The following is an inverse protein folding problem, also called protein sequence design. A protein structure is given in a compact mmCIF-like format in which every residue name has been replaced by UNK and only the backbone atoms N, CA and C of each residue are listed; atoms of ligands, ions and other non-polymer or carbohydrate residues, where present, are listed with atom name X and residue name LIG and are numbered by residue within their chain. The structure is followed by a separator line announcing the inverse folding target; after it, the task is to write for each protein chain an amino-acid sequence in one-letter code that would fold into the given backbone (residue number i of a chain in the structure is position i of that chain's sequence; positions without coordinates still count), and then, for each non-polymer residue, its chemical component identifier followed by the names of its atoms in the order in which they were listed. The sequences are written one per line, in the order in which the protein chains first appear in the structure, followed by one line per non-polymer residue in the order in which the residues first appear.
data_IF_790671578624
#
_entry.id   IF_790671578624
#
_cell.length_a   1.000
_cell.length_b   1.000
_cell.length_c   1.000
_cell.angle_alpha   90.00
_cell.angle_beta   90.00
_cell.angle_gamma   90.00
#
_symmetry.space_group_name_H-M   'P 1'
#
loop_
_entity.id
_entity.type
_entity.pdbx_description
1 polymer ?
#
# COMPACT_ATOMS: atom_id res chain seq x y z
N UNK A 1 -2.74 -18.46 41.88
CA UNK A 1 -3.74 -17.81 41.38
C UNK A 1 -3.22 -16.38 40.66
N UNK A 2 -2.26 -15.70 41.55
CA UNK A 2 -0.96 -14.55 41.03
C UNK A 2 -0.35 -14.91 40.28
N UNK A 3 0.23 -16.27 40.54
CA UNK A 3 1.70 -16.47 39.31
C UNK A 3 0.70 -16.84 37.96
N UNK A 4 -0.17 -17.41 38.09
CA UNK A 4 -1.31 -17.69 36.75
C UNK A 4 -1.07 -16.30 35.45
N UNK A 5 -1.50 -15.34 36.77
CA UNK A 5 -1.94 -14.03 36.10
C UNK A 5 -0.66 -13.37 35.80
N UNK A 6 0.43 -13.72 36.61
CA UNK A 6 1.40 -13.03 36.08
C UNK A 6 2.24 -13.38 34.48
N UNK A 7 2.08 -15.06 34.46
CA UNK A 7 2.38 -15.58 33.46
C UNK A 7 1.68 -15.23 31.69
N UNK A 8 0.50 -15.08 32.61
CA UNK A 8 -0.72 -14.20 30.94
C UNK A 8 -0.05 -13.09 30.27
N UNK A 9 -0.08 -12.08 31.78
CA UNK A 9 0.68 -10.77 31.37
C UNK A 9 1.96 -10.78 30.68
N UNK A 10 2.80 -11.65 30.75
CA UNK A 10 4.23 -11.76 30.42
C UNK A 10 3.91 -12.43 28.91
N UNK A 11 3.15 -13.41 28.84
CA UNK A 11 2.47 -13.95 27.56
C UNK A 11 1.71 -12.78 26.40
N UNK A 12 1.45 -12.31 26.94
CA UNK A 12 1.09 -10.61 26.55
C UNK A 12 1.73 -9.70 26.00
N UNK A 13 2.52 -9.24 26.66
CA UNK A 13 3.72 -8.73 26.12
C UNK A 13 4.49 -9.17 25.34
N UNK A 14 4.88 -10.33 25.35
CA UNK A 14 6.04 -10.80 24.21
C UNK A 14 5.11 -10.93 23.23
N UNK A 15 3.62 -11.50 22.63
CA UNK A 15 2.90 -11.45 21.66
C UNK A 15 2.73 -9.92 21.01
N UNK A 16 2.43 -9.14 21.75
CA UNK A 16 2.68 -7.40 21.26
C UNK A 16 3.71 -7.02 20.60
N UNK A 17 4.93 -7.24 21.08
CA UNK A 17 6.38 -6.77 20.59
C UNK A 17 6.75 -7.30 19.38
N UNK A 18 6.29 -9.02 19.35
CA UNK A 18 6.28 -9.14 18.33
C UNK A 18 5.48 -8.75 16.77
N UNK A 19 4.23 -8.73 17.13
CA UNK A 19 3.00 -8.07 16.29
C UNK A 19 3.51 -6.94 15.95
N UNK A 20 4.12 -5.99 16.19
CA UNK A 20 4.73 -5.05 16.49
C UNK A 20 5.48 -4.41 15.43
N UNK A 21 6.50 -5.30 15.65
CA UNK A 21 7.70 -5.31 14.63
C UNK A 21 7.64 -5.21 13.17
N UNK A 22 6.33 -6.53 12.46
CA UNK A 22 6.02 -6.47 11.43
C UNK A 22 4.92 -5.18 10.86
N UNK A 23 4.83 -4.45 11.91
CA UNK A 23 4.09 -3.32 11.22
C UNK A 23 4.89 -2.01 11.23
N UNK A 24 5.88 -2.41 11.98
CA UNK A 24 6.69 -1.06 12.16
C UNK A 24 7.58 -1.31 10.66
N UNK A 25 8.10 -2.44 10.45
CA UNK A 25 9.39 -2.81 9.49
C UNK A 25 8.30 -2.96 8.28
N UNK A 26 7.25 -3.09 8.13
CA UNK A 26 6.45 -3.12 6.85
C UNK A 26 5.20 -2.30 6.92
N UNK A 27 5.11 -1.26 7.43
CA UNK A 27 3.59 0.07 7.58
C UNK A 27 3.06 -0.37 6.51
N UNK A 28 3.60 -0.23 4.90
CA UNK A 28 3.04 -0.71 4.00
C UNK A 28 1.80 -1.69 4.02
N UNK A 29 1.91 -3.40 4.47
CA UNK A 29 1.34 -3.90 4.05
C UNK A 29 -0.13 -4.51 4.98
N UNK A 30 -0.15 -3.37 5.81
CA UNK A 30 -1.32 -3.50 7.23
C UNK A 30 -2.78 -2.88 6.21
N UNK A 31 -2.54 -1.33 5.35
CA UNK A 31 -3.99 -0.74 4.75
C UNK A 31 -3.58 -1.02 3.16
N UNK A 32 -3.23 -1.56 2.62
CA UNK A 32 -3.34 -1.78 1.27
C UNK A 32 -4.29 -1.73 0.41
N UNK A 33 -4.86 -0.47 -0.11
CA UNK A 33 -5.62 -0.38 -1.07
C UNK A 33 -5.06 -1.38 -2.49
N UNK A 34 -5.77 -2.46 -2.52
CA UNK A 34 -5.07 -3.09 -3.92
C UNK A 34 -5.04 -2.28 -5.00
N UNK A 35 -5.78 -1.39 -4.75
CA UNK A 35 -5.63 -0.77 -6.53
C UNK A 35 -4.76 0.56 -6.42
N UNK A 36 -4.68 1.28 -5.08
CA UNK A 36 -3.49 2.01 -4.55
C UNK A 36 -2.18 1.18 -4.70
N UNK A 37 -1.57 0.18 -4.41
CA UNK A 37 -0.78 -0.72 -4.57
C UNK A 37 -0.34 -0.60 -5.80
N UNK A 38 -1.54 -1.23 -6.80
CA UNK A 38 -0.66 -1.99 -8.18
C UNK A 38 -0.31 -0.62 -9.16
N UNK A 39 -1.41 0.45 -8.69
CA UNK A 39 -0.79 1.69 -9.53
C UNK A 39 0.72 2.35 -8.89
N UNK A 40 0.43 2.25 -7.73
CA UNK A 40 2.30 2.69 -7.35
C UNK A 40 3.24 1.96 -8.05
N UNK A 41 3.08 0.93 -7.60
CA UNK A 41 4.35 -0.52 -8.21
C UNK A 41 4.63 -0.24 -9.77
N UNK A 42 3.20 0.67 -10.56
CA UNK A 42 3.07 0.92 -12.24
C UNK A 42 4.35 1.88 -12.22
N UNK A 43 3.99 2.92 -11.14
CA UNK A 43 5.01 3.65 -11.46
C UNK A 43 6.02 3.92 -11.37
N UNK A 44 6.33 3.09 -10.05
CA UNK A 44 7.75 2.78 -9.47
C UNK A 44 8.36 2.41 -10.86
N UNK A 45 7.94 0.91 -11.24
CA UNK A 45 8.73 0.35 -12.36
C UNK A 45 8.72 1.54 -13.47
N UNK A 46 8.06 2.39 -13.63
CA UNK A 46 8.02 2.81 -14.89
C UNK A 46 8.92 4.33 -14.35
N UNK A 47 8.90 4.52 -13.33
CA UNK A 47 10.34 5.70 -13.37
C UNK A 47 11.98 4.79 -13.25
N UNK A 48 11.57 3.44 -12.92
CA UNK A 48 13.05 3.14 -12.77
C UNK A 48 13.36 2.59 -14.44
N UNK A 49 12.52 2.73 -14.97
CA UNK A 49 12.89 2.15 -16.56
C UNK A 49 13.41 3.38 -17.51
N UNK A 50 12.51 4.84 -16.90
CA UNK A 50 12.82 6.00 -17.50
C UNK A 50 14.74 6.01 -16.69
N UNK A 51 14.78 6.38 -15.42
CA UNK A 51 15.90 6.54 -14.95
C UNK A 51 17.44 5.38 -15.43
N UNK A 52 17.19 3.99 -15.73
CA UNK A 52 18.04 3.37 -16.38
C UNK A 52 17.60 3.35 -18.38
N UNK A 53 17.08 4.63 -18.21
CA UNK A 53 17.20 4.79 -20.16
C UNK A 53 16.31 4.10 -21.09
N UNK A 54 16.02 2.97 -20.18
CA UNK A 54 15.42 2.16 -21.15
C UNK A 54 13.91 2.86 -22.14
N UNK A 55 13.34 3.99 -21.67
CA UNK A 55 12.34 4.57 -22.13
C UNK A 55 12.97 6.08 -22.15
N UNK A 56 12.71 6.99 -23.45
CA UNK A 56 12.41 8.28 -23.29
C UNK A 56 11.95 9.00 -22.32
N UNK A 57 12.18 10.10 -22.33
CA UNK A 57 11.22 11.20 -21.65
C UNK A 57 9.97 11.27 -21.87
N UNK A 58 9.52 11.29 -23.75
CA UNK A 58 8.28 11.70 -23.85
C UNK A 58 7.80 10.11 -23.43
N UNK A 59 8.41 8.99 -24.21
CA UNK A 59 7.55 7.81 -23.51
C UNK A 59 7.07 7.78 -22.05
N UNK A 60 8.05 8.26 -21.38
CA UNK A 60 7.83 8.32 -19.70
C UNK A 60 6.86 8.85 -19.39
N UNK A 61 6.36 10.24 -19.69
CA UNK A 61 5.33 11.61 -19.42
C UNK A 61 4.27 10.87 -20.22
N UNK A 62 4.44 10.41 -21.20
CA UNK A 62 3.10 9.53 -22.04
C UNK A 62 2.68 8.53 -21.13
N UNK A 63 3.37 7.28 -20.39
CA UNK A 63 2.98 6.52 -19.91
C UNK A 63 2.30 6.90 -18.95
N UNK A 64 3.18 7.78 -17.93
CA UNK A 64 2.91 8.24 -16.86
C UNK A 64 1.49 8.80 -17.09
N UNK A 65 0.95 9.75 -17.79
CA UNK A 65 -0.37 10.57 -17.83
C UNK A 65 -1.21 9.19 -17.94
N UNK A 66 -0.90 8.50 -19.20
CA UNK A 66 -1.89 6.95 -19.05
C UNK A 66 -2.51 6.17 -17.64
N UNK A 67 -1.31 6.21 -17.40
CA UNK A 67 -1.45 5.48 -15.99
C UNK A 67 -2.09 6.21 -14.58
N UNK A 68 -1.43 7.29 -14.48
CA UNK A 68 -2.36 8.21 -13.60
C UNK A 68 -3.96 8.64 -14.05
N UNK A 69 -4.60 8.52 -15.10
CA UNK A 69 -5.50 8.89 -15.67
C UNK A 69 -6.68 7.90 -15.50
N UNK A 70 -6.06 6.35 -15.34
CA UNK A 70 -6.43 5.24 -15.36
C UNK A 70 -6.81 4.95 -14.51
N UNK A 71 -5.97 5.54 -12.98
CA UNK A 71 -6.09 5.33 -11.45
C UNK A 71 -7.76 6.19 -11.16
N UNK A 72 -7.38 7.74 -11.66
CA UNK A 72 -7.97 8.47 -11.60
C UNK A 72 -9.52 7.83 -11.77
N UNK A 73 -9.66 7.29 -13.08
CA UNK A 73 -11.24 6.92 -13.50
C UNK A 73 -11.50 5.88 -12.72
N UNK A 74 -10.55 5.09 -12.13
CA UNK A 74 -11.06 3.75 -11.21
C UNK A 74 -11.51 4.45 -9.78
N UNK A 75 -10.57 5.46 -9.08
CA UNK A 75 -10.89 6.71 -8.37
C UNK A 75 -12.24 6.85 -7.88
N UNK A 76 -12.84 7.60 -9.35
CA UNK A 76 -13.82 8.25 -9.66
C UNK A 76 -15.15 7.01 -9.90
N UNK A 77 -15.08 6.18 -10.00
CA UNK A 77 -16.20 5.00 -10.66
C UNK A 77 -16.21 4.11 -8.85
N UNK A 78 -15.34 3.77 -8.29
CA UNK A 78 -15.40 3.60 -6.54
C UNK A 78 -16.11 4.35 -5.86
N UNK A 79 -15.70 6.38 -6.33
CA UNK A 79 -16.87 7.12 -5.08
C UNK A 79 -17.84 7.18 -5.50
N UNK A 80 -18.05 6.55 -6.88
CA UNK A 80 -19.60 7.19 -7.62
C UNK A 80 -20.21 5.72 -6.96
N UNK A 81 -20.03 4.70 -6.85
CA UNK A 81 -20.82 3.55 -6.38
C UNK A 81 -20.79 3.88 -4.94
N UNK A 82 -19.94 4.25 -3.99
CA UNK A 82 -19.94 4.60 -2.34
C UNK A 82 -21.11 5.53 -2.31
N UNK A 83 -21.22 6.81 -3.19
CA UNK A 83 -22.21 7.88 -2.68
C UNK A 83 -23.63 7.22 -3.70
N UNK A 84 -23.44 6.25 -4.65
CA UNK A 84 -24.85 5.92 -5.05
C UNK A 84 -25.53 4.94 -3.96
N UNK A 85 -24.80 4.42 -2.94
CA UNK A 85 -25.14 3.57 -1.77
C UNK A 85 -25.41 3.70 -0.58
N UNK A 86 -25.63 5.28 -0.38
CA UNK A 86 -25.82 6.25 0.83
C UNK A 86 -27.41 6.92 0.59
#
# INVERSE_FOLDING_TARGET
MMNKILVLMCALMLSGCAYGRDYLENPEKFIRDPHFTEYKNKRDALESSYLRKEITYAEYIEQRDRLDDKYDQEVQKRTSVIMSNE
#
